data_IF_735914624456
#
_entry.id   IF_735914624456
#
_cell.length_a   1.000
_cell.length_b   1.000
_cell.length_c   1.000
_cell.angle_alpha   90.00
_cell.angle_beta   90.00
_cell.angle_gamma   90.00
#
_symmetry.space_group_name_H-M   'P 1'
#
loop_
_entity.id
_entity.type
_entity.pdbx_description
1 polymer ?
#
# COMPACT_ATOMS: atom_id res chain seq x y z
N UNK A 1 -14.10 -6.03 -14.90
CA UNK A 1 -15.30 -5.75 -15.91
C UNK A 1 -14.50 -6.13 -17.19
N UNK A 2 -12.76 -4.89 -17.09
CA UNK A 2 -12.78 -5.03 -19.00
C UNK A 2 -11.60 -6.36 -19.01
N UNK A 3 -11.20 -6.74 -17.73
CA UNK A 3 -10.57 -8.28 -18.02
C UNK A 3 -11.34 -9.39 -18.14
N UNK A 4 -12.30 -9.38 -17.97
CA UNK A 4 -13.32 -10.12 -18.38
C UNK A 4 -14.24 -10.30 -19.71
N UNK A 5 -14.02 -9.35 -20.45
CA UNK A 5 -14.61 -8.56 -21.21
C UNK A 5 -13.21 -9.58 -22.55
N UNK A 6 -12.08 -8.97 -22.15
CA UNK A 6 -10.69 -9.62 -23.09
C UNK A 6 -10.76 -11.40 -22.94
N UNK A 7 -11.19 -12.04 -21.82
CA UNK A 7 -11.56 -13.44 -21.71
C UNK A 7 -12.08 -13.66 -22.96
N UNK A 8 -13.64 -12.98 -22.83
CA UNK A 8 -14.78 -13.31 -24.05
C UNK A 8 -13.88 -13.23 -25.66
N UNK A 9 -13.12 -12.29 -25.45
CA UNK A 9 -12.54 -12.20 -26.93
C UNK A 9 -11.57 -13.39 -27.47
N UNK A 10 -10.50 -13.67 -26.39
CA UNK A 10 -9.61 -14.47 -26.65
C UNK A 10 -10.14 -15.83 -26.75
N UNK A 11 -11.47 -16.44 -26.24
CA UNK A 11 -12.14 -17.78 -26.15
C UNK A 11 -13.39 -17.69 -27.54
N UNK A 12 -12.88 -16.31 -28.29
CA UNK A 12 -14.10 -15.83 -29.53
C UNK A 12 -15.47 -16.23 -28.38
N UNK A 13 -16.20 -16.21 -27.95
CA UNK A 13 -17.22 -16.42 -27.58
C UNK A 13 -18.38 -15.12 -27.36
N UNK A 14 -19.15 -15.17 -27.68
CA UNK A 14 -20.58 -13.95 -27.97
C UNK A 14 -20.46 -13.60 -26.48
N UNK A 15 -20.11 -12.09 -26.72
CA UNK A 15 -20.67 -11.67 -25.13
C UNK A 15 -21.52 -10.17 -25.41
N UNK A 16 -21.86 -9.47 -24.19
CA UNK A 16 -22.83 -8.73 -24.24
C UNK A 16 -22.73 -8.22 -22.78
N UNK A 17 -23.18 -6.72 -22.34
CA UNK A 17 -22.69 -5.69 -21.44
C UNK A 17 -23.57 -6.63 -19.94
N UNK A 18 -24.62 -7.27 -20.20
CA UNK A 18 -25.37 -7.89 -18.98
C UNK A 18 -24.76 -9.54 -18.91
N UNK A 19 -23.98 -9.84 -20.23
CA UNK A 19 -22.96 -11.41 -19.84
C UNK A 19 -22.31 -10.87 -18.66
N UNK A 20 -21.35 -10.05 -19.14
CA UNK A 20 -20.18 -9.80 -18.57
C UNK A 20 -20.24 -9.66 -17.25
N UNK A 21 -21.61 -8.40 -16.94
CA UNK A 21 -21.84 -8.24 -15.37
C UNK A 21 -22.22 -9.20 -14.82
N UNK A 22 -23.16 -10.66 -14.90
CA UNK A 22 -23.34 -11.20 -14.81
C UNK A 22 -22.18 -12.21 -14.33
N UNK A 23 -21.14 -12.69 -15.12
CA UNK A 23 -19.99 -13.51 -15.04
C UNK A 23 -19.15 -12.81 -13.77
N UNK A 24 -19.18 -11.14 -14.19
CA UNK A 24 -18.10 -10.47 -12.58
C UNK A 24 -19.23 -10.59 -11.53
N UNK A 25 -20.56 -10.71 -11.14
CA UNK A 25 -21.25 -11.24 -10.12
C UNK A 25 -20.61 -12.31 -9.56
N UNK A 26 -21.11 -13.55 -10.40
CA UNK A 26 -21.03 -14.53 -10.16
C UNK A 26 -19.70 -14.77 -9.90
N UNK A 27 -18.46 -14.34 -10.05
CA UNK A 27 -17.08 -14.70 -10.01
C UNK A 27 -16.87 -13.94 -8.51
N UNK A 28 -17.73 -12.63 -7.58
CA UNK A 28 -17.18 -12.47 -6.71
C UNK A 28 -18.03 -13.03 -5.50
N UNK A 29 -18.57 -14.03 -6.39
CA UNK A 29 -19.36 -15.45 -5.40
C UNK A 29 -18.59 -16.05 -5.15
N UNK A 30 -18.01 -16.78 -5.70
CA UNK A 30 -16.88 -17.83 -5.87
C UNK A 30 -15.71 -17.27 -5.48
N UNK A 31 -15.22 -16.52 -6.15
CA UNK A 31 -13.99 -16.14 -5.23
C UNK A 31 -13.79 -15.94 -3.99
N UNK A 32 -13.34 -16.75 -2.97
CA UNK A 32 -12.55 -16.38 -1.73
C UNK A 32 -12.63 -15.04 -1.42
N UNK A 33 -12.96 -14.11 -1.02
CA UNK A 33 -12.97 -13.09 -0.41
C UNK A 33 -11.57 -12.98 1.01
N UNK A 34 -10.70 -12.84 0.22
CA UNK A 34 -9.65 -12.65 1.16
C UNK A 34 -9.78 -11.81 2.37
N UNK A 35 -10.21 -12.00 3.90
CA UNK A 35 -9.46 -10.45 4.26
C UNK A 35 -8.69 -9.78 4.25
N UNK A 36 -9.24 -8.55 3.88
CA UNK A 36 -8.57 -7.24 3.40
C UNK A 36 -6.75 -7.94 4.14
N UNK A 37 -5.70 -7.46 3.18
CA UNK A 37 -4.37 -7.39 3.08
C UNK A 37 -3.98 -6.82 4.47
N UNK A 38 -3.07 -7.74 4.82
CA UNK A 38 -2.08 -7.37 5.79
C UNK A 38 -1.75 -6.03 6.15
N UNK A 39 -3.32 -5.06 6.66
CA UNK A 39 -2.82 -3.32 7.03
C UNK A 39 -1.42 -3.19 7.71
N UNK A 40 -1.09 -4.15 7.69
CA UNK A 40 0.99 -4.03 8.25
C UNK A 40 1.87 -3.88 7.14
N UNK A 41 1.92 -3.83 6.04
CA UNK A 41 2.27 -3.85 4.67
C UNK A 41 2.26 -2.79 3.54
N UNK A 42 3.39 -2.66 3.50
CA UNK A 42 3.98 -1.20 2.33
C UNK A 42 4.62 -1.97 1.37
N UNK A 43 4.27 -1.71 0.26
CA UNK A 43 4.38 -2.38 -1.06
C UNK A 43 5.60 -1.10 -1.38
N UNK A 44 6.70 -1.29 -2.26
CA UNK A 44 7.46 -0.93 -2.69
C UNK A 44 7.60 -0.68 -4.17
N UNK A 45 8.44 -0.40 -5.01
CA UNK A 45 8.83 -0.83 -6.27
C UNK A 45 9.77 -1.83 -6.10
N UNK A 46 10.47 -2.11 -5.48
CA UNK A 46 11.95 -3.11 -5.27
C UNK A 46 11.19 -4.42 -4.14
N UNK A 47 9.66 -3.98 -3.48
CA UNK A 47 9.54 -5.33 -2.64
C UNK A 47 8.09 -4.33 -1.50
N UNK A 48 8.30 -5.50 -0.84
CA UNK A 48 7.21 -5.24 0.38
C UNK A 48 7.66 -5.34 2.16
N UNK A 49 7.62 -4.02 2.66
CA UNK A 49 7.84 -3.94 4.00
C UNK A 49 7.19 -4.83 5.12
N UNK A 50 7.25 -5.09 5.82
CA UNK A 50 6.74 -5.59 6.92
C UNK A 50 6.17 -4.74 7.95
N UNK A 51 5.82 -3.46 8.52
CA UNK A 51 5.70 -2.95 9.76
C UNK A 51 5.92 -3.51 10.59
N UNK A 52 5.21 -4.30 10.68
CA UNK A 52 5.20 -5.27 12.29
C UNK A 52 6.75 -5.70 12.53
N UNK A 53 7.43 -6.30 11.90
CA UNK A 53 8.52 -7.02 11.93
C UNK A 53 9.58 -6.23 11.41
N UNK A 54 9.64 -5.35 10.66
CA UNK A 54 10.52 -4.50 10.34
C UNK A 54 11.06 -5.47 9.07
N UNK A 55 10.62 -5.91 8.64
CA UNK A 55 10.86 -7.01 7.49
C UNK A 55 10.72 -6.75 6.01
N UNK A 56 11.86 -6.55 5.42
CA UNK A 56 11.46 -6.17 3.99
C UNK A 56 11.79 -7.49 2.80
N UNK A 57 10.57 -8.13 2.41
CA UNK A 57 11.02 -8.97 1.21
C UNK A 57 10.48 -8.70 -0.25
N UNK A 58 10.90 -9.75 -0.88
CA UNK A 58 10.39 -9.28 -2.54
C UNK A 58 8.79 -9.49 -2.23
N UNK A 59 8.27 -8.98 -3.75
CA UNK A 59 6.75 -9.26 -4.20
C UNK A 59 6.19 -10.54 -4.22
N UNK A 60 5.38 -11.05 -3.26
CA UNK A 60 4.57 -12.11 -3.39
C UNK A 60 3.45 -12.07 -4.06
N UNK A 61 2.29 -13.16 -4.70
CA UNK A 61 0.93 -13.02 -4.71
C UNK A 61 0.12 -13.33 -3.18
N UNK A 62 0.60 -13.76 -2.09
CA UNK A 62 0.34 -13.59 -0.78
C UNK A 62 0.11 -12.55 -0.35
N UNK A 63 0.75 -11.33 -0.56
CA UNK A 63 0.66 -10.21 -0.20
C UNK A 63 -0.29 -9.29 -0.64
N UNK A 64 -1.14 -9.92 -1.13
CA UNK A 64 -2.52 -9.46 -1.73
C UNK A 64 -2.47 -7.69 -2.20
N UNK A 65 -1.24 -7.05 -1.60
CA UNK A 65 -1.18 -5.71 -2.26
C UNK A 65 -1.93 -4.90 -3.37
N UNK A 66 -2.80 -3.69 -3.14
CA UNK A 66 -3.25 -2.96 -3.85
C UNK A 66 -3.12 -2.18 -4.58
N UNK A 67 -2.26 -1.43 -4.12
CA UNK A 67 -1.20 -0.21 -3.85
C UNK A 67 0.40 -0.92 -3.66
N UNK A 68 0.99 0.57 -4.70
CA UNK A 68 2.58 0.26 -4.00
C UNK A 68 3.14 1.84 -3.97
N UNK A 69 4.14 2.05 -2.92
CA UNK A 69 4.47 3.33 -3.55
C UNK A 69 5.98 3.16 -4.76
N UNK A 70 5.34 4.43 -5.36
CA UNK A 70 6.39 4.23 -6.89
C UNK A 70 7.99 4.81 -5.99
N UNK A 71 8.83 4.28 -5.20
CA UNK A 71 9.73 4.43 -4.92
C UNK A 71 10.51 3.17 -4.57
N UNK A 72 11.52 3.13 -4.79
CA UNK A 72 12.13 1.93 -4.17
C UNK A 72 12.59 2.47 -2.29
N UNK A 73 12.44 1.30 -1.96
CA UNK A 73 12.86 0.80 -0.25
C UNK A 73 14.25 0.77 -0.57
N UNK A 74 14.91 1.29 0.66
CA UNK A 74 16.00 1.04 1.22
C UNK A 74 16.02 1.79 2.25
N UNK A 75 17.14 0.08 3.06
CA UNK A 75 17.39 -0.08 4.44
C UNK A 75 17.67 1.04 5.41
N UNK A 76 17.41 1.28 6.28
CA UNK A 76 18.24 2.55 6.89
C UNK A 76 19.55 1.84 7.79
N UNK A 77 20.37 2.14 7.43
CA UNK A 77 21.87 2.58 7.91
C UNK A 77 21.64 2.35 9.14
N UNK A 78 22.69 1.38 10.08
CA UNK A 78 22.96 1.20 11.55
C UNK A 78 23.46 3.10 11.82
N UNK A 79 22.87 3.86 13.07
CA UNK A 79 23.40 4.75 13.29
C UNK A 79 22.35 5.91 12.43
N UNK A 80 21.40 5.99 11.34
CA UNK A 80 21.50 7.18 10.35
C UNK A 80 20.17 7.39 11.45
N UNK A 81 20.19 9.04 11.24
CA UNK A 81 18.86 9.53 11.48
C UNK A 81 17.56 10.39 10.79
N UNK A 82 16.71 10.87 10.76
CA UNK A 82 15.95 10.99 10.03
C UNK A 82 16.35 12.47 9.44
N UNK A 83 17.80 13.44 10.05
CA UNK A 83 17.91 14.33 10.18
C UNK A 83 19.42 14.10 9.07
N UNK A 84 20.04 13.39 9.26
CA UNK A 84 20.80 13.05 8.28
C UNK A 84 20.54 12.10 7.07
N UNK A 85 19.44 11.43 7.35
CA UNK A 85 19.18 10.82 5.87
C UNK A 85 18.06 11.76 5.17
N UNK A 86 17.11 12.60 5.88
CA UNK A 86 16.24 12.99 4.65
C UNK A 86 16.11 14.59 5.16
N UNK A 87 17.64 15.64 5.12
CA UNK A 87 17.85 16.87 5.82
C UNK A 87 16.41 18.35 5.73
N UNK A 88 16.27 17.92 4.45
CA UNK A 88 15.14 18.41 3.44
C UNK A 88 13.98 18.32 4.16
N UNK A 89 13.06 17.56 4.96
CA UNK A 89 12.10 16.42 4.80
C UNK A 89 12.41 16.94 6.38
N UNK A 90 13.33 16.83 7.07
CA UNK A 90 13.91 17.27 8.44
C UNK A 90 13.35 18.81 8.94
N UNK A 91 14.15 19.28 8.37
CA UNK A 91 13.67 21.30 8.21
C UNK A 91 12.33 21.44 8.23
N UNK A 92 11.55 20.99 7.15
CA UNK A 92 10.24 21.06 6.89
C UNK A 92 9.82 20.96 7.91
N UNK A 93 9.72 19.68 8.62
CA UNK A 93 8.91 19.06 9.37
C UNK A 93 9.12 19.87 11.32
N UNK A 94 10.39 19.87 11.16
CA UNK A 94 11.04 21.32 12.36
C UNK A 94 10.33 22.46 11.87
N UNK A 95 10.06 23.17 11.31
CA UNK A 95 9.65 24.28 10.99
C UNK A 95 7.77 24.25 11.34
N UNK A 96 6.90 22.93 10.96
CA UNK A 96 5.97 22.99 10.81
C UNK A 96 5.69 22.20 12.14
N UNK A 97 6.39 21.62 12.95
CA UNK A 97 6.61 21.66 14.30
C UNK A 97 6.44 22.58 15.34
N UNK A 98 7.09 23.67 14.53
CA UNK A 98 7.14 24.81 15.72
C UNK A 98 8.86 24.32 16.52
N UNK A 99 9.92 23.25 16.34
CA UNK A 99 10.91 23.03 17.08
C UNK A 99 10.07 21.84 18.10
N UNK A 100 8.51 21.92 17.97
CA UNK A 100 7.93 20.92 18.91
C UNK A 100 8.24 19.29 18.71
N UNK A 101 9.15 18.59 19.70
CA UNK A 101 9.07 17.19 19.56
C UNK A 101 8.07 16.58 19.60
N UNK A 102 7.10 16.97 20.44
CA UNK A 102 5.49 15.92 20.53
C UNK A 102 4.87 16.27 18.77
N UNK A 103 4.95 17.45 18.63
CA UNK A 103 4.17 18.04 17.48
C UNK A 103 4.48 17.55 15.87
N UNK A 104 6.28 16.99 15.94
CA UNK A 104 6.99 15.95 15.23
C UNK A 104 6.21 14.65 15.13
N UNK A 105 6.20 14.20 16.67
CA UNK A 105 5.84 12.54 16.46
C UNK A 105 4.69 12.71 15.83
N UNK A 106 3.35 13.59 16.30
CA UNK A 106 2.48 13.51 15.95
C UNK A 106 2.21 13.66 13.94
N UNK A 107 3.03 14.39 13.72
CA UNK A 107 3.01 14.38 11.82
C UNK A 107 3.68 13.79 11.49
N UNK A 108 4.41 13.12 12.11
CA UNK A 108 4.99 11.72 11.18
C UNK A 108 3.94 9.97 11.75
N UNK A 109 3.21 10.54 12.70
CA UNK A 109 2.12 9.54 12.76
C UNK A 109 0.92 9.37 11.88
N UNK A 110 1.16 10.56 11.48
CA UNK A 110 -0.46 10.88 10.32
C UNK A 110 0.46 10.71 8.88
N UNK A 111 1.65 10.92 8.99
CA UNK A 111 2.30 10.28 7.50
C UNK A 111 2.67 9.00 7.12
N UNK A 112 2.81 8.34 8.25
CA UNK A 112 2.88 6.86 8.45
C UNK A 112 2.16 5.98 8.23
N UNK A 113 0.59 6.74 8.97
CA UNK A 113 -1.11 6.39 8.54
C UNK A 113 -1.29 6.04 7.23
N UNK A 114 -1.11 7.12 6.67
CA UNK A 114 -1.11 7.79 5.42
C UNK A 114 -0.67 6.58 3.97
N UNK A 115 0.68 6.27 4.42
CA UNK A 115 1.76 5.48 4.02
C UNK A 115 1.22 4.11 4.06
N UNK A 116 0.63 3.28 5.27
CA UNK A 116 0.72 2.42 5.41
C UNK A 116 -0.88 1.76 5.34
N UNK A 117 -2.04 2.90 4.52
CA UNK A 117 -2.95 2.74 4.59
C UNK A 117 -4.12 2.57 5.53
N UNK A 118 -3.46 2.77 6.76
CA UNK A 118 -3.81 2.47 7.86
C UNK A 118 -5.06 3.82 8.40
N UNK A 119 -6.52 3.22 8.54
CA UNK A 119 -7.42 4.22 8.92
C UNK A 119 -8.45 3.66 9.87
N UNK A 120 -7.70 3.00 10.92
CA UNK A 120 -8.41 2.04 12.11
C UNK A 120 -8.41 2.53 13.19
N UNK A 121 -8.07 3.65 13.33
CA UNK A 121 -7.61 4.96 14.43
C UNK A 121 -9.30 5.97 14.18
N UNK A 122 -9.41 6.12 15.64
CA UNK A 122 -10.16 7.72 15.44
C UNK A 122 -9.83 8.43 16.53
N UNK A 123 -9.59 9.24 15.98
CA UNK A 123 -9.75 10.55 17.19
C UNK A 123 -10.41 11.14 18.16
#
# INVERSE_FOLDING_TARGET
ARDVAGLFQRLRAPFSSGRIASVVETLKLIIPQQDAPARRLIGFRNGVLDTQSGLFSPHSKSHWLRTLCDVDFTPPVEGETLETHAPNFWRWLDRAASGNPTKRNVILAALFMVLANRYDWQL
#
